data_IF_278986712169
#
_entry.id   IF_278986712169
#
_cell.length_a   1.000
_cell.length_b   1.000
_cell.length_c   1.000
_cell.angle_alpha   90.00
_cell.angle_beta   90.00
_cell.angle_gamma   90.00
#
_symmetry.space_group_name_H-M   'P 1'
#
loop_
_entity.id
_entity.type
_entity.pdbx_description
1 polymer ?
#
# COMPACT_ATOMS: atom_id res chain seq x y z
N UNK A 1 -11.72 -6.35 19.89
CA UNK A 1 -12.68 -5.43 18.77
C UNK A 1 -12.10 -4.20 19.52
N UNK A 2 -12.75 -3.37 20.21
CA UNK A 2 -13.06 -1.77 20.90
C UNK A 2 -11.29 -1.56 21.13
N UNK A 3 -11.00 -2.24 22.30
CA UNK A 3 -9.26 -1.85 22.87
C UNK A 3 -8.47 -1.63 21.17
N UNK A 4 -8.57 -2.31 20.64
CA UNK A 4 -7.72 -2.88 19.32
C UNK A 4 -8.22 -1.84 18.35
N UNK A 5 -9.54 -1.45 18.19
CA UNK A 5 -9.59 -0.05 17.92
C UNK A 5 -8.97 1.41 18.04
N UNK A 6 -9.30 1.40 19.37
CA UNK A 6 -8.63 2.95 20.27
C UNK A 6 -7.24 2.65 19.58
N UNK A 7 -6.01 1.73 19.94
CA UNK A 7 -4.99 1.51 19.77
C UNK A 7 -4.74 1.89 18.51
N UNK A 8 -5.17 1.08 17.22
CA UNK A 8 -5.17 1.56 15.46
C UNK A 8 -5.55 3.26 15.42
N UNK A 9 -5.97 4.17 15.95
CA UNK A 9 -6.65 4.96 16.32
C UNK A 9 -4.94 5.55 16.80
N UNK A 10 -4.53 5.27 17.92
CA UNK A 10 -3.84 6.05 18.02
C UNK A 10 -2.51 5.72 17.16
N UNK A 11 -2.29 5.12 16.91
CA UNK A 11 -0.70 5.17 15.94
C UNK A 11 -0.87 5.76 14.25
N UNK A 12 -2.46 5.89 14.06
CA UNK A 12 -3.30 6.73 12.67
C UNK A 12 -2.36 7.80 12.78
N UNK A 13 -2.83 8.90 14.81
CA UNK A 13 -2.53 9.79 15.03
C UNK A 13 -0.61 10.12 15.27
N UNK A 14 -0.35 9.06 15.32
CA UNK A 14 1.07 9.05 15.85
C UNK A 14 1.68 8.98 14.54
N UNK A 15 1.36 8.52 13.26
CA UNK A 15 1.29 8.79 11.98
C UNK A 15 1.65 9.70 11.22
N UNK A 16 0.68 10.84 11.49
CA UNK A 16 0.59 12.08 11.23
C UNK A 16 1.13 13.04 12.18
N UNK A 17 2.18 12.98 12.91
CA UNK A 17 3.04 13.61 13.71
C UNK A 17 4.65 13.89 12.88
N UNK A 18 5.33 14.48 12.86
CA UNK A 18 6.55 14.65 12.18
C UNK A 18 7.94 13.97 12.66
N UNK A 19 7.28 12.88 13.85
CA UNK A 19 8.81 12.54 14.62
C UNK A 19 9.09 11.17 14.48
N UNK A 20 9.96 11.01 13.48
CA UNK A 20 10.19 9.60 12.77
C UNK A 20 11.10 8.48 14.18
N UNK A 21 10.59 8.75 15.67
CA UNK A 21 10.74 7.54 15.96
C UNK A 21 9.84 7.36 16.80
N UNK A 22 8.48 8.19 16.89
CA UNK A 22 7.25 8.18 17.11
C UNK A 22 6.83 7.43 15.88
N UNK A 23 6.57 7.81 14.67
CA UNK A 23 6.39 6.83 13.61
C UNK A 23 6.75 5.68 13.53
N UNK A 24 7.88 5.04 13.77
CA UNK A 24 8.44 3.94 13.83
C UNK A 24 7.98 2.90 14.87
N UNK A 25 7.67 3.94 16.26
CA UNK A 25 7.13 2.80 17.01
C UNK A 25 5.83 2.50 16.92
N UNK A 26 4.86 3.24 16.36
CA UNK A 26 4.08 3.17 15.89
C UNK A 26 3.75 2.24 14.60
N UNK A 27 4.34 1.96 13.89
CA UNK A 27 4.50 1.28 13.03
C UNK A 27 4.62 -0.21 13.10
N UNK A 28 5.88 -0.68 14.51
CA UNK A 28 6.21 -1.45 14.96
C UNK A 28 4.55 -2.35 15.59
N UNK A 29 3.96 -1.27 16.38
CA UNK A 29 2.69 -1.92 16.84
C UNK A 29 1.98 -2.18 15.91
N UNK A 30 1.73 -1.59 14.98
CA UNK A 30 0.81 -1.65 13.62
C UNK A 30 1.27 -2.79 12.99
N UNK A 31 2.42 -3.48 13.06
CA UNK A 31 2.81 -5.18 11.95
C UNK A 31 2.50 -5.82 13.63
N UNK A 32 2.68 -5.70 14.23
CA UNK A 32 2.13 -6.71 15.34
C UNK A 32 0.66 -6.94 15.33
N UNK A 33 -0.19 -5.76 15.66
CA UNK A 33 -1.33 -6.62 15.44
C UNK A 33 -1.79 -7.07 13.80
N UNK A 34 -1.19 -6.63 12.41
CA UNK A 34 -1.49 -7.14 11.39
C UNK A 34 -0.81 -8.54 11.58
N UNK A 35 -0.30 -8.91 12.11
CA UNK A 35 0.42 -10.48 11.82
C UNK A 35 -0.32 -11.36 12.78
N UNK A 36 -0.99 -10.05 14.28
CA UNK A 36 -1.82 -11.26 15.04
C UNK A 36 -3.13 -11.34 14.53
N UNK A 37 -3.77 -10.35 13.63
CA UNK A 37 -5.35 -10.31 13.59
C UNK A 37 -5.49 -9.51 12.29
N UNK A 38 -5.27 -9.76 11.06
CA UNK A 38 -5.52 -8.57 10.04
C UNK A 38 -7.31 -8.19 9.95
N UNK A 39 -7.84 -9.47 10.28
CA UNK A 39 -9.49 -9.43 10.01
C UNK A 39 -9.67 -7.99 10.75
N UNK A 40 -9.10 -7.69 11.96
CA UNK A 40 -9.68 -6.54 13.39
C UNK A 40 -8.94 -5.60 12.19
N UNK A 41 -8.22 -5.32 11.92
CA UNK A 41 -7.44 -4.26 11.55
C UNK A 41 -7.95 -3.71 9.78
N UNK A 42 -8.64 -4.66 9.24
CA UNK A 42 -9.70 -4.74 7.96
C UNK A 42 -11.07 -4.06 8.60
N UNK A 43 -11.19 -4.39 9.38
CA UNK A 43 -12.58 -3.79 10.11
C UNK A 43 -12.42 -2.29 10.53
N UNK A 44 -11.17 -2.15 11.55
CA UNK A 44 -11.11 -0.71 11.76
C UNK A 44 -11.19 0.76 10.53
N UNK A 45 -10.14 -0.74 9.41
CA UNK A 45 -9.92 0.89 8.19
C UNK A 45 -11.86 0.52 7.18
N UNK A 46 -12.30 -0.25 7.23
CA UNK A 46 -13.59 0.07 6.65
C UNK A 46 -14.55 1.17 7.60
N UNK A 47 -14.47 0.98 8.81
CA UNK A 47 -15.18 1.93 9.72
C UNK A 47 -14.58 2.97 9.47
N UNK A 48 -13.57 3.43 9.25
CA UNK A 48 -12.39 4.82 9.30
C UNK A 48 -13.61 4.95 8.00
N UNK A 49 -13.23 4.95 6.56
CA UNK A 49 -14.18 4.91 5.08
C UNK A 49 -15.65 5.54 5.54
N UNK A 50 -16.14 4.98 6.55
CA UNK A 50 -17.72 6.16 6.98
C UNK A 50 -17.45 7.37 7.42
N UNK A 51 -16.40 7.55 8.10
CA UNK A 51 -16.03 9.30 9.18
C UNK A 51 -15.08 9.79 8.67
N UNK A 52 -13.90 9.56 7.77
CA UNK A 52 -13.68 9.87 6.50
C UNK A 52 -13.53 10.30 5.45
N UNK A 53 -13.19 11.11 4.79
CA UNK A 53 -13.52 11.54 3.46
C UNK A 53 -12.42 12.12 2.81
N UNK A 54 -11.31 11.98 3.75
CA UNK A 54 -10.28 12.46 3.46
C UNK A 54 -8.97 11.25 3.10
N UNK A 55 -8.59 11.22 2.01
CA UNK A 55 -7.48 9.94 1.57
C UNK A 55 -6.27 9.95 2.49
N UNK A 56 -5.96 11.46 2.64
CA UNK A 56 -4.35 11.52 3.50
C UNK A 56 -4.91 11.67 4.96
N UNK A 57 -5.84 11.24 5.74
CA UNK A 57 -6.01 11.09 7.27
C UNK A 57 -6.49 9.53 6.98
N UNK A 58 -6.23 8.54 6.38
CA UNK A 58 -6.92 7.00 6.33
C UNK A 58 -5.79 6.41 6.94
N UNK A 59 -5.68 5.53 7.86
CA UNK A 59 -4.56 4.41 8.31
C UNK A 59 -3.53 3.75 7.26
N UNK A 60 -4.67 3.38 6.26
CA UNK A 60 -3.77 2.21 5.22
C UNK A 60 -2.79 3.50 4.37
N UNK A 61 -3.32 4.60 4.43
CA UNK A 61 -3.01 5.67 3.37
C UNK A 61 -1.25 6.15 3.82
N UNK A 62 -1.54 6.43 5.51
CA UNK A 62 -0.37 6.89 5.99
C UNK A 62 0.80 5.58 6.27
N UNK A 63 0.19 4.72 6.37
CA UNK A 63 1.31 3.41 5.76
C UNK A 63 1.97 3.45 4.70
N UNK A 64 0.99 3.53 3.81
CA UNK A 64 1.67 3.92 2.25
C UNK A 64 2.39 4.82 2.13
N UNK A 65 2.56 5.90 2.92
CA UNK A 65 3.17 7.09 2.54
C UNK A 65 4.65 6.75 3.07
N UNK A 66 4.72 6.21 4.32
CA UNK A 66 5.80 5.37 5.35
C UNK A 66 6.57 4.81 3.99
N UNK A 67 5.66 4.02 3.54
CA UNK A 67 6.42 3.02 2.55
C UNK A 67 7.28 3.80 1.62
N UNK A 68 6.86 5.11 1.14
CA UNK A 68 7.14 5.86 0.17
C UNK A 68 8.28 7.09 0.38
N UNK A 69 8.52 7.62 1.49
CA UNK A 69 9.41 8.01 2.17
C UNK A 69 10.53 7.62 3.23
N UNK A 70 10.35 6.00 2.83
CA UNK A 70 11.69 5.69 3.51
C UNK A 70 12.91 5.90 3.22
N UNK A 71 13.66 6.22 3.94
CA UNK A 71 15.23 6.68 3.97
C UNK A 71 15.71 5.62 3.61
N UNK A 72 15.98 4.71 4.03
CA UNK A 72 16.56 3.41 3.89
C UNK A 72 17.41 3.40 2.53
N UNK A 73 18.38 3.11 2.14
CA UNK A 73 18.62 3.04 0.47
C UNK A 73 18.25 1.36 -0.16
N UNK A 74 18.21 0.54 0.86
CA UNK A 74 17.74 -0.90 0.51
C UNK A 74 16.15 -0.98 0.89
N UNK A 75 15.59 0.07 1.37
CA UNK A 75 14.29 -0.35 1.55
C UNK A 75 13.47 -1.08 2.44
N UNK A 76 14.12 -1.11 3.85
CA UNK A 76 14.13 -2.77 4.36
C UNK A 76 13.00 -2.55 5.05
N UNK A 77 12.04 -0.82 5.13
CA UNK A 77 11.36 -0.60 6.11
C UNK A 77 9.69 -0.81 5.26
N UNK A 78 10.43 0.11 3.75
CA UNK A 78 9.24 -0.19 3.20
C UNK A 78 8.99 -1.56 2.93
N UNK A 79 9.89 -2.43 2.33
CA UNK A 79 9.90 -3.51 1.90
C UNK A 79 8.87 -4.64 3.10
N UNK A 80 9.03 -4.43 4.42
CA UNK A 80 8.24 -4.93 5.28
C UNK A 80 6.42 -4.42 5.55
N UNK A 81 6.61 -3.28 5.30
CA UNK A 81 5.46 -2.52 5.27
C UNK A 81 4.14 -3.33 4.16
N UNK A 82 5.20 -3.20 2.95
CA UNK A 82 4.67 -3.95 1.67
C UNK A 82 3.98 -5.57 1.77
N UNK A 83 4.70 -6.42 2.60
CA UNK A 83 4.49 -7.44 3.19
C UNK A 83 3.15 -7.20 3.88
N UNK A 84 3.55 -6.45 4.75
CA UNK A 84 1.80 -6.55 5.90
C UNK A 84 0.77 -5.60 4.90
N UNK A 85 0.70 -4.77 3.94
CA UNK A 85 -0.10 -4.26 2.99
C UNK A 85 -0.70 -5.89 2.62
N UNK A 86 0.22 -6.69 1.75
CA UNK A 86 -0.24 -7.94 1.01
C UNK A 86 -0.79 -8.93 2.19
N UNK A 87 -0.44 -9.09 3.28
CA UNK A 87 -1.21 -9.88 4.48
C UNK A 87 -2.44 -9.56 4.63
N UNK A 88 -3.03 -8.00 4.85
CA UNK A 88 -4.33 -7.55 4.61
C UNK A 88 -4.83 -7.45 3.42
N UNK A 89 -4.41 -7.27 2.38
CA UNK A 89 -5.16 -7.84 1.09
C UNK A 89 -5.07 -9.11 0.44
N UNK A 90 -4.26 -10.30 0.91
CA UNK A 90 -4.52 -11.41 0.27
C UNK A 90 -5.93 -12.45 0.53
N UNK A 91 -6.10 -13.10 -0.32
CA UNK A 91 -7.67 -13.58 0.05
C UNK A 91 -7.65 -14.61 0.57
N UNK A 92 -6.16 -15.42 0.77
CA UNK A 92 -6.61 -16.73 1.69
C UNK A 92 -5.99 -16.23 3.60
N UNK A 93 -5.77 -14.59 3.48
CA UNK A 93 -6.13 -14.21 4.76
C UNK A 93 -7.56 -13.64 5.11
N UNK A 94 -8.74 -13.37 4.09
CA UNK A 94 -9.69 -12.87 3.92
C UNK A 94 -10.74 -13.58 4.21
N UNK A 95 -10.32 -15.29 4.76
CA UNK A 95 -11.50 -16.00 5.14
C UNK A 95 -12.40 -15.70 6.02
N UNK A 96 -13.09 -14.58 6.00
CA UNK A 96 -13.72 -13.86 7.36
C UNK A 96 -15.42 -14.87 7.29
N UNK A 97 -16.00 -15.08 8.26
CA UNK A 97 -17.36 -15.76 8.10
C UNK A 97 -18.44 -15.22 7.48
N UNK A 98 -17.80 -13.95 6.60
CA UNK A 98 -18.89 -13.31 5.94
C UNK A 98 -17.96 -12.82 4.23
N UNK A 99 -18.62 -13.19 3.35
CA UNK A 99 -17.93 -13.21 2.07
C UNK A 99 -18.06 -11.86 1.60
N UNK A 100 -18.98 -11.04 2.28
CA UNK A 100 -18.71 -9.16 2.13
C UNK A 100 -17.41 -8.58 2.39
N UNK A 101 -17.27 -8.97 3.55
CA UNK A 101 -15.82 -8.37 4.38
C UNK A 101 -14.87 -7.95 2.98
N UNK A 102 -14.58 -8.99 2.81
CA UNK A 102 -13.43 -9.66 1.75
C UNK A 102 -13.61 -8.24 -0.04
N UNK A 103 -15.02 -8.46 -0.39
CA UNK A 103 -15.58 -7.48 -1.37
C UNK A 103 -15.43 -6.08 -0.89
N UNK A 104 -16.16 -6.21 0.26
CA UNK A 104 -16.48 -4.52 0.63
C UNK A 104 -14.57 -3.95 0.44
N UNK A 105 -13.34 -4.96 1.51
CA UNK A 105 -12.27 -4.41 1.87
C UNK A 105 -11.37 -4.38 0.57
N UNK A 106 -11.32 -5.06 -0.24
CA UNK A 106 -10.84 -5.06 -1.58
C UNK A 106 -11.31 -3.48 -2.50
N UNK A 107 -12.45 -3.63 -2.79
CA UNK A 107 -13.61 -2.00 -2.58
C UNK A 107 -12.92 -1.16 -2.34
N UNK A 108 -12.26 -1.10 -0.99
CA UNK A 108 -12.10 0.39 -0.30
C UNK A 108 -10.59 0.40 -0.52
N UNK A 109 -9.72 -0.57 -1.01
CA UNK A 109 -8.82 -0.60 -1.27
C UNK A 109 -8.14 -0.17 -2.29
N UNK A 110 -8.65 -0.96 -3.78
CA UNK A 110 -8.86 -0.52 -4.93
C UNK A 110 -9.49 1.35 -5.50
N UNK A 111 -9.92 1.80 -4.38
CA UNK A 111 -10.79 2.58 -4.50
C UNK A 111 -9.90 4.16 -4.43
N UNK A 112 -9.49 3.61 -2.79
CA UNK A 112 -8.94 4.66 -2.20
C UNK A 112 -7.79 4.74 -1.64
N UNK A 113 -6.73 3.38 -1.83
CA UNK A 113 -5.53 3.35 -1.43
C UNK A 113 -4.19 3.01 -2.81
N UNK A 114 -5.05 2.34 -3.78
CA UNK A 114 -4.38 1.91 -4.57
C UNK A 114 -3.49 2.60 -5.61
N UNK A 115 -4.65 4.40 -5.54
CA UNK A 115 -3.88 5.38 -6.66
C UNK A 115 -2.50 6.09 -5.96
N UNK A 116 -3.32 5.87 -4.60
CA UNK A 116 -1.73 6.55 -3.28
C UNK A 116 -0.56 5.34 -3.79
N UNK A 117 -0.85 4.53 -3.40
CA UNK A 117 0.14 3.48 -3.55
C UNK A 117 1.59 3.43 -5.12
N UNK A 118 0.31 3.86 -6.05
CA UNK A 118 0.82 3.54 -7.33
C UNK A 118 1.59 5.18 -7.70
N UNK A 119 1.42 6.52 -7.20
CA UNK A 119 1.64 7.65 -7.41
C UNK A 119 3.31 7.61 -7.33
N UNK A 120 4.17 6.88 -6.90
CA UNK A 120 5.43 7.49 -7.24
C UNK A 120 6.18 6.63 -8.64
N UNK A 121 5.23 5.61 -9.00
CA UNK A 121 5.21 5.21 -10.13
C UNK A 121 4.91 5.81 -11.50
N UNK A 122 3.44 6.22 -11.36
CA UNK A 122 2.83 7.56 -12.05
C UNK A 122 3.89 8.99 -12.26
N UNK A 123 3.96 9.15 -11.28
CA UNK A 123 4.77 10.44 -11.58
C UNK A 123 6.19 10.39 -11.96
N UNK A 124 6.79 8.93 -11.61
CA UNK A 124 8.17 8.82 -12.53
C UNK A 124 8.24 8.39 -13.91
N UNK A 125 6.72 8.13 -14.69
CA UNK A 125 7.23 7.73 -15.58
C UNK A 125 5.62 8.49 -16.17
N UNK A 126 5.67 9.77 -16.08
CA UNK A 126 5.13 11.19 -16.70
C UNK A 126 5.25 11.16 -17.86
N UNK A 127 4.66 11.61 -19.01
CA UNK A 127 4.52 11.67 -20.37
C UNK A 127 4.96 11.05 -21.22
N UNK A 128 4.99 9.63 -20.50
CA UNK A 128 6.07 7.95 -20.79
C UNK A 128 7.30 8.29 -21.14
N UNK A 129 7.72 8.92 -20.16
CA UNK A 129 9.33 9.17 -19.86
C UNK A 129 9.49 8.79 -18.55
N UNK A 130 11.33 8.05 -18.20
CA UNK A 130 11.70 7.93 -17.34
C UNK A 130 12.14 9.55 -16.67
N UNK A 131 11.51 9.70 -15.42
CA UNK A 131 12.09 11.27 -14.81
C UNK A 131 13.13 11.22 -14.05
N UNK A 132 13.15 10.09 -13.36
CA UNK A 132 14.63 9.74 -12.50
C UNK A 132 14.75 8.10 -12.11
N UNK A 133 15.83 7.91 -12.07
CA UNK A 133 16.60 6.36 -12.39
C UNK A 133 18.05 6.26 -11.32
N UNK A 134 17.72 7.01 -10.31
CA UNK A 134 19.15 6.36 -9.40
C UNK A 134 18.22 4.71 -8.62
N UNK A 135 18.90 4.52 -7.89
CA UNK A 135 19.16 3.39 -7.07
C UNK A 135 17.68 3.06 -6.26
N UNK A 136 18.02 3.94 -5.30
CA UNK A 136 16.62 4.32 -4.71
C UNK A 136 15.46 4.25 -5.46
N UNK A 137 15.13 5.05 -5.87
CA UNK A 137 14.05 5.30 -6.91
C UNK A 137 13.29 3.91 -8.01
N UNK A 138 14.72 3.02 -8.58
CA UNK A 138 14.46 2.11 -9.26
C UNK A 138 14.11 1.20 -8.39
N UNK A 139 14.89 1.12 -6.87
CA UNK A 139 14.08 0.06 -6.01
C UNK A 139 12.68 0.00 -5.64
N UNK A 140 12.03 1.40 -5.27
CA UNK A 140 10.97 1.61 -4.99
C UNK A 140 9.90 1.15 -6.05
N UNK A 141 10.36 1.93 -7.28
CA UNK A 141 9.64 0.94 -8.62
C UNK A 141 9.34 -0.71 -8.28
N UNK A 142 10.93 -1.15 -8.26
CA UNK A 142 10.18 -2.49 -8.44
C UNK A 142 9.34 -3.06 -7.03
N UNK A 143 9.94 -2.45 -6.20
CA UNK A 143 8.65 -2.98 -4.88
C UNK A 143 6.79 -2.45 -5.02
N UNK A 144 6.69 -1.64 -6.16
CA UNK A 144 5.51 -1.20 -6.73
C UNK A 144 5.10 -1.82 -7.44
N UNK A 145 6.05 -2.14 -8.37
CA UNK A 145 6.15 -3.57 -9.50
C UNK A 145 5.53 -4.82 -8.86
N UNK A 146 6.30 -5.59 -8.02
CA UNK A 146 6.15 -6.37 -6.90
C UNK A 146 4.94 -6.38 -6.40
N UNK A 147 4.17 -5.73 -5.97
CA UNK A 147 3.07 -5.79 -5.21
C UNK A 147 1.61 -5.22 -6.42
N UNK A 148 1.91 -4.41 -7.16
CA UNK A 148 1.65 -5.27 -8.34
C UNK A 148 1.12 -6.28 -9.01
N UNK A 149 2.07 -7.12 -9.15
CA UNK A 149 2.48 -8.23 -9.65
C UNK A 149 1.24 -8.96 -8.63
N UNK A 150 1.62 -9.24 -7.64
CA UNK A 150 0.47 -9.63 -6.48
C UNK A 150 -0.93 -9.19 -6.35
N UNK A 151 -1.20 -8.27 -6.79
CA UNK A 151 -2.70 -8.09 -7.25
C UNK A 151 -3.05 -8.73 -8.50
N UNK A 152 -2.41 -8.58 -9.53
CA UNK A 152 -2.93 -9.06 -10.35
C UNK A 152 -3.04 -10.66 -10.91
N UNK A 153 -2.05 -11.31 -9.52
CA UNK A 153 -2.59 -12.60 -9.70
C UNK A 153 -3.67 -13.17 -8.82
N UNK A 154 -3.67 -12.35 -7.77
CA UNK A 154 -4.73 -12.45 -6.77
C UNK A 154 -6.18 -11.75 -6.65
N UNK A 155 -6.15 -11.20 -7.31
CA UNK A 155 -7.60 -10.14 -7.70
C UNK A 155 -7.74 -9.80 -8.97
N UNK A 156 -7.56 -10.44 -9.92
CA UNK A 156 -8.22 -10.54 -11.17
C UNK A 156 -9.47 -9.45 -11.45
N UNK A 157 -10.67 -10.06 -10.73
CA UNK A 157 -11.45 -8.85 -10.99
C UNK A 157 -11.67 -7.64 -10.54
N UNK A 158 -11.36 -7.39 -9.49
CA UNK A 158 -10.86 -6.00 -9.03
C UNK A 158 -9.46 -4.98 -9.92
N UNK A 159 -8.92 -5.99 -10.32
CA UNK A 159 -7.50 -5.55 -11.24
C UNK A 159 -7.81 -4.93 -12.75
N UNK A 160 -8.59 -5.74 -12.78
CA UNK A 160 -9.06 -5.60 -14.58
C UNK A 160 -9.82 -4.26 -14.47
N UNK A 161 -10.52 -3.93 -13.57
CA UNK A 161 -11.49 -3.07 -13.27
C UNK A 161 -10.55 -1.56 -13.12
N UNK A 162 -9.29 -1.92 -12.21
CA UNK A 162 -8.43 -0.70 -12.04
C UNK A 162 -8.44 -0.30 -13.09
N UNK A 163 -7.25 -1.32 -13.99
CA UNK A 163 -6.49 -0.67 -15.37
C UNK A 163 -7.02 -0.43 -16.09
N UNK A 164 -8.42 -0.97 -16.79
CA UNK A 164 -9.04 -0.31 -17.86
C UNK A 164 -9.53 1.52 -17.16
N UNK A 165 -9.35 1.75 -15.81
CA UNK A 165 -9.30 3.18 -15.90
C UNK A 165 -7.95 4.08 -15.90
N UNK A 166 -6.92 3.38 -16.09
CA UNK A 166 -5.43 3.70 -15.82
C UNK A 166 -4.52 3.42 -17.15
N UNK A 167 -3.73 4.94 -17.11
CA UNK A 167 -2.82 4.02 -18.16
C UNK A 167 -1.42 3.39 -17.96
N UNK A 168 -2.27 2.79 -16.62
CA UNK A 168 -0.60 1.91 -15.97
C UNK A 168 0.04 0.95 -16.63
N UNK A 169 -0.20 0.42 -17.34
CA UNK A 169 0.29 -1.06 -18.32
C UNK A 169 1.24 -0.08 -19.11
N UNK A 170 1.01 1.07 -20.41
CA UNK A 170 2.08 2.30 -20.58
C UNK A 170 3.05 2.51 -19.40
N UNK A 171 2.60 3.06 -18.91
CA UNK A 171 3.49 3.52 -17.22
C UNK A 171 4.72 2.21 -17.05
N UNK A 172 4.11 1.37 -16.72
CA UNK A 172 4.60 -0.02 -16.41
C UNK A 172 6.16 -0.38 -17.19
N UNK A 173 5.72 0.04 -18.91
CA UNK A 173 6.54 -0.41 -20.30
C UNK A 173 7.34 0.84 -19.99
N UNK A 174 7.38 2.14 -19.54
CA UNK A 174 8.67 2.75 -19.47
C UNK A 174 9.77 2.46 -18.78
N UNK A 175 9.43 1.54 -17.46
CA UNK A 175 9.98 1.69 -16.77
C UNK A 175 11.06 0.21 -17.24
N UNK A 176 11.30 -0.14 -18.44
CA UNK A 176 12.08 -1.20 -19.25
C UNK A 176 13.08 -0.28 -19.53
N UNK A 177 13.02 1.37 -19.73
CA UNK A 177 14.39 2.15 -20.46
C UNK A 177 15.20 2.78 -19.20
N UNK A 178 14.63 1.79 -17.78
CA UNK A 178 15.68 2.03 -16.73
C UNK A 178 16.97 0.96 -16.63
N UNK A 179 18.23 1.70 -16.22
CA UNK A 179 19.51 1.15 -16.16
C UNK A 179 19.73 0.18 -15.21
N UNK A 180 18.25 0.10 -14.45
CA UNK A 180 18.59 -1.20 -13.60
C UNK A 180 17.74 -2.34 -14.06
N UNK A 181 18.92 -3.47 -14.06
CA UNK A 181 18.48 -4.77 -14.58
C UNK A 181 17.46 -5.56 -14.56
N UNK A 182 17.23 -5.44 -12.88
CA UNK A 182 15.71 -5.88 -11.90
C UNK A 182 14.52 -4.88 -12.06
N UNK A 183 14.37 -4.02 -13.26
CA UNK A 183 13.16 -3.20 -13.77
C UNK A 183 13.24 -3.54 -15.09
N UNK A 184 14.26 -4.30 -15.83
CA UNK A 184 14.00 -4.61 -17.12
C UNK A 184 13.43 -6.07 -17.17
N UNK A 185 12.05 -6.12 -17.21
CA UNK A 185 11.20 -7.38 -16.81
C UNK A 185 11.97 -8.37 -17.92
#
# INVERSE_FOLDING_TARGET
ALATHGILNVIQVMLSLDDVTTKQAALDVFASIVECNPSTVREYMLQETQSTQDDDELLLNLVISEIQSDPDPELSGALNLMNYLKLLIDPENMMAVVISEKTEFLSFFYFRSMSVLLAPLMANTSDLRLTRDDFHIGQLQNLILDFVTFCIEHHTYHMRNFLNKKDLLRRVLVLLKSKHQFLQL
#
